data_IF_329126425320
#
_entry.id   IF_329126425320
#
_cell.length_a   1.000
_cell.length_b   1.000
_cell.length_c   1.000
_cell.angle_alpha   90.00
_cell.angle_beta   90.00
_cell.angle_gamma   90.00
#
_symmetry.space_group_name_H-M   'P 1'
#
loop_
_entity.id
_entity.type
_entity.pdbx_description
1 polymer ?
#
# COMPACT_ATOMS: atom_id res chain seq x y z
N UNK A 1 23.78 25.08 5.03
CA UNK A 1 23.65 24.55 3.96
C UNK A 1 22.32 23.67 4.34
N UNK A 2 21.38 24.40 3.53
CA UNK A 2 20.04 24.11 3.61
C UNK A 2 19.85 22.81 3.43
N UNK A 3 19.36 21.97 3.93
CA UNK A 3 19.46 20.55 4.60
C UNK A 3 18.11 20.12 3.49
N UNK A 4 18.47 19.81 2.44
CA UNK A 4 18.04 19.47 1.02
C UNK A 4 17.01 18.30 1.55
N UNK A 5 15.65 18.21 2.02
CA UNK A 5 14.34 17.17 2.10
C UNK A 5 14.93 15.92 1.19
N UNK A 6 14.31 14.85 1.22
CA UNK A 6 14.88 13.65 0.34
C UNK A 6 13.77 13.58 -0.68
N UNK A 7 14.37 13.27 -1.88
CA UNK A 7 12.60 13.43 -2.70
C UNK A 7 12.05 12.06 -2.37
N UNK A 8 10.93 12.29 -2.72
CA UNK A 8 9.61 11.27 -2.11
C UNK A 8 9.14 10.65 -3.58
N UNK A 9 8.92 9.68 -3.88
CA UNK A 9 8.81 9.30 -5.41
C UNK A 9 7.93 8.03 -4.68
N UNK A 10 6.41 7.76 -5.18
CA UNK A 10 5.66 7.07 -5.53
C UNK A 10 5.49 6.14 -6.94
N UNK A 11 5.63 4.96 -6.98
CA UNK A 11 5.52 3.90 -8.09
C UNK A 11 4.25 3.09 -7.98
N UNK A 12 3.12 3.69 -8.57
CA UNK A 12 2.27 3.08 -8.82
C UNK A 12 1.41 3.31 -10.24
N UNK A 13 0.01 2.59 -10.17
CA UNK A 13 -0.56 3.11 -11.01
C UNK A 13 -1.99 3.40 -10.80
N UNK A 14 -2.97 4.13 -11.70
CA UNK A 14 -4.14 5.30 -10.88
C UNK A 14 -5.33 3.85 -10.38
N UNK A 15 -5.25 3.17 -11.26
CA UNK A 15 -6.88 2.19 -10.25
C UNK A 15 -6.38 1.09 -9.24
N UNK A 16 -5.19 1.38 -9.12
CA UNK A 16 -4.69 0.53 -8.05
C UNK A 16 -5.25 0.78 -6.45
N UNK A 17 -6.37 0.06 -5.74
CA UNK A 17 -6.52 0.51 -4.54
C UNK A 17 -5.70 0.64 -3.63
N UNK A 18 -4.46 -0.14 -3.58
CA UNK A 18 -3.52 0.42 -2.70
C UNK A 18 -2.34 1.45 -2.98
N UNK A 19 -2.31 2.01 -4.05
CA UNK A 19 -1.73 2.94 -4.70
C UNK A 19 -2.52 4.56 -3.97
N UNK A 20 -3.99 4.34 -4.00
CA UNK A 20 -5.03 5.22 -3.42
C UNK A 20 -4.36 5.45 -1.97
N UNK A 21 -4.64 4.35 -1.17
CA UNK A 21 -4.12 4.07 -0.22
C UNK A 21 -2.60 5.09 0.29
N UNK A 22 -1.71 5.01 -0.18
CA UNK A 22 -0.40 5.73 -0.45
C UNK A 22 -0.85 7.17 -0.73
N UNK A 23 -1.09 7.51 -1.70
CA UNK A 23 -1.40 8.80 -2.23
C UNK A 23 -1.95 9.88 -1.22
N UNK A 24 -3.40 9.19 -0.66
CA UNK A 24 -4.43 9.85 0.39
C UNK A 24 -3.56 10.21 1.75
N UNK A 25 -2.01 8.65 2.26
CA UNK A 25 -1.33 9.37 3.23
C UNK A 25 -0.48 10.30 3.21
N UNK A 26 0.08 10.32 1.81
CA UNK A 26 0.91 11.51 1.08
C UNK A 26 0.16 12.46 1.65
N UNK A 27 -1.30 12.80 1.43
CA UNK A 27 -2.15 13.89 0.93
C UNK A 27 -2.44 14.10 2.08
N UNK A 28 -2.71 13.38 3.47
CA UNK A 28 -3.13 13.59 4.56
C UNK A 28 -2.07 14.27 5.39
N UNK A 29 -1.09 13.64 5.05
CA UNK A 29 0.48 14.14 5.88
C UNK A 29 0.78 15.50 5.32
N UNK A 30 0.10 16.19 3.94
CA UNK A 30 0.51 17.14 3.03
C UNK A 30 2.20 16.88 2.74
N UNK A 31 2.47 15.64 2.21
CA UNK A 31 3.92 15.68 1.97
C UNK A 31 4.11 15.57 0.18
N UNK A 32 4.71 16.62 0.03
CA UNK A 32 4.93 16.53 -2.14
C UNK A 32 5.98 15.81 -2.44
N UNK A 33 5.25 14.67 -3.45
CA UNK A 33 5.86 13.34 -3.87
C UNK A 33 5.74 13.84 -5.71
N UNK A 34 6.47 13.15 -6.02
CA UNK A 34 6.56 12.58 -7.67
C UNK A 34 5.64 11.69 -7.45
N UNK A 35 4.50 11.10 -8.41
CA UNK A 35 4.08 9.72 -8.66
C UNK A 35 4.60 9.38 -10.27
N UNK A 36 5.22 8.04 -10.11
CA UNK A 36 5.37 7.73 -11.36
C UNK A 36 4.54 6.52 -11.81
N UNK A 37 4.12 6.71 -12.79
CA UNK A 37 3.42 5.63 -13.55
C UNK A 37 3.97 4.17 -13.89
N UNK A 38 3.82 3.18 -12.94
CA UNK A 38 3.89 1.65 -13.53
C UNK A 38 2.90 1.02 -13.94
N UNK A 39 3.23 -0.24 -14.79
CA UNK A 39 2.05 -1.23 -15.53
C UNK A 39 1.59 -1.69 -14.54
N UNK A 40 0.11 -2.05 -14.69
CA UNK A 40 -0.35 -2.47 -13.76
C UNK A 40 -0.82 -3.78 -13.56
N UNK A 41 -0.09 -4.18 -14.60
CA UNK A 41 0.83 -6.18 -15.26
C UNK A 41 2.04 -6.10 -14.91
N UNK A 42 2.54 -7.28 -14.92
CA UNK A 42 4.10 -7.46 -15.07
C UNK A 42 4.57 -7.85 -16.48
N UNK A 43 5.69 -6.92 -17.09
CA UNK A 43 6.59 -6.34 -16.50
C UNK A 43 6.52 -5.25 -15.68
N UNK A 44 7.60 -5.09 -14.85
CA UNK A 44 7.66 -3.35 -14.78
C UNK A 44 8.95 -2.67 -14.70
N UNK A 45 9.93 -2.78 -16.04
CA UNK A 45 11.44 -2.68 -16.23
C UNK A 45 11.50 -1.24 -15.51
N UNK A 46 10.69 -0.30 -15.07
CA UNK A 46 11.13 0.81 -14.24
C UNK A 46 11.67 0.46 -12.92
N UNK A 47 11.28 -0.42 -12.49
CA UNK A 47 11.30 -0.85 -10.71
C UNK A 47 12.59 -1.84 -10.92
N UNK A 48 12.69 -3.06 -12.21
CA UNK A 48 13.60 -4.11 -12.08
C UNK A 48 14.69 -2.93 -12.81
N UNK A 49 14.76 -2.69 -13.63
CA UNK A 49 15.99 -2.17 -14.18
C UNK A 49 16.48 -0.97 -13.38
N UNK A 50 16.17 0.29 -12.86
CA UNK A 50 16.64 1.12 -12.26
C UNK A 50 17.53 0.58 -10.71
N UNK A 51 16.42 -0.28 -10.06
CA UNK A 51 16.80 -0.56 -8.71
C UNK A 51 16.93 -2.09 -8.71
N UNK A 52 16.76 -2.53 -9.27
CA UNK A 52 17.02 -4.56 -8.69
C UNK A 52 15.61 -5.45 -8.37
N UNK A 53 14.09 -4.16 -8.30
CA UNK A 53 13.46 -4.90 -7.56
C UNK A 53 12.82 -5.64 -8.27
N UNK A 54 12.25 -6.96 -8.12
CA UNK A 54 11.42 -7.52 -8.94
C UNK A 54 10.12 -8.56 -8.01
N UNK A 55 9.94 -7.43 -6.79
CA UNK A 55 8.59 -7.54 -6.45
C UNK A 55 7.65 -6.74 -6.80
N UNK A 56 6.63 -8.44 -7.07
CA UNK A 56 5.69 -7.82 -8.11
C UNK A 56 4.48 -6.92 -7.20
N UNK A 57 3.66 -6.84 -6.33
CA UNK A 57 3.22 -5.63 -5.57
C UNK A 57 3.71 -4.51 -5.74
N UNK A 58 2.30 -3.29 -5.97
CA UNK A 58 2.32 -1.94 -6.22
C UNK A 58 1.24 -1.83 -4.75
N UNK A 59 2.07 -0.08 -4.22
CA UNK A 59 2.96 0.81 -4.83
C UNK A 59 4.26 0.35 -3.79
N UNK A 60 5.26 1.45 -5.13
CA UNK A 60 6.79 1.34 -3.81
C UNK A 60 6.76 2.83 -3.58
N UNK A 61 7.35 3.27 -2.30
CA UNK A 61 7.36 4.38 -2.01
C UNK A 61 9.31 4.28 -2.34
N UNK A 62 9.86 5.27 -2.93
CA UNK A 62 10.86 6.08 -2.32
C UNK A 62 11.11 7.04 -1.98
N UNK A 63 11.93 7.01 -0.66
CA UNK A 63 12.57 8.63 -0.06
C UNK A 63 14.36 8.07 -0.35
N UNK A 64 14.45 8.86 -0.80
CA UNK A 64 15.80 9.44 -1.26
C UNK A 64 16.13 8.26 -2.13
N UNK A 65 17.28 7.66 -1.81
CA UNK A 65 17.47 6.04 -1.93
C UNK A 65 17.27 4.86 -0.97
N UNK A 66 16.05 5.17 -0.51
CA UNK A 66 15.62 3.53 0.23
C UNK A 66 13.85 3.37 -0.49
N UNK A 67 13.86 2.11 -0.71
CA UNK A 67 12.85 1.99 -1.23
C UNK A 67 11.96 1.23 -0.35
N UNK A 68 10.54 1.57 -0.01
CA UNK A 68 9.50 0.71 0.52
C UNK A 68 8.67 -0.05 0.68
N UNK A 69 8.49 -1.17 0.23
CA UNK A 69 7.62 -2.06 -0.43
C UNK A 69 6.43 -2.32 0.69
N UNK A 70 5.13 -2.70 0.22
CA UNK A 70 3.48 -2.95 0.65
C UNK A 70 3.67 -1.40 1.51
N UNK A 71 1.93 -1.23 1.15
CA UNK A 71 1.96 0.12 1.98
C UNK A 71 1.87 0.48 4.14
N UNK A 72 1.58 -0.83 4.49
CA UNK A 72 2.02 -1.14 6.10
C UNK A 72 3.22 -0.52 6.07
N UNK A 73 4.00 -0.99 5.43
CA UNK A 73 5.74 -0.51 5.89
C UNK A 73 5.73 0.94 5.53
N UNK A 74 5.17 1.91 4.14
CA UNK A 74 5.14 3.06 3.51
C UNK A 74 4.48 4.22 4.41
N UNK A 75 3.89 3.60 5.10
CA UNK A 75 3.12 4.30 6.12
C UNK A 75 4.28 4.93 7.34
N UNK A 76 4.69 3.30 7.94
CA UNK A 76 5.19 3.82 9.20
C UNK A 76 6.65 4.70 8.55
N UNK A 77 7.48 4.53 7.63
CA UNK A 77 8.30 5.40 6.79
C UNK A 77 7.59 6.92 6.67
N UNK A 78 6.60 6.91 6.10
CA UNK A 78 6.01 8.86 6.05
C UNK A 78 5.78 9.34 7.38
N UNK A 79 5.28 8.08 8.54
CA UNK A 79 5.25 8.94 10.02
C UNK A 79 6.68 9.15 10.18
N UNK A 80 8.11 8.30 10.11
CA UNK A 80 9.08 8.06 10.48
C UNK A 80 9.99 9.70 9.58
N UNK A 81 9.75 9.65 8.86
CA UNK A 81 10.97 10.74 8.76
C UNK A 81 9.71 11.88 8.23
N UNK A 82 8.83 12.39 8.01
CA UNK A 82 7.58 12.92 8.02
C UNK A 82 6.89 13.55 9.49
N UNK A 83 7.69 13.26 10.71
CA UNK A 83 6.43 13.35 11.90
C UNK A 83 6.07 14.74 12.47
N UNK A 84 5.15 14.84 13.12
CA UNK A 84 4.63 15.85 13.40
C UNK A 84 5.68 17.09 14.35
N UNK A 85 6.71 16.52 15.14
CA UNK A 85 7.11 17.36 15.31
C UNK A 85 8.34 18.26 14.45
N UNK A 86 8.07 17.83 13.30
CA UNK A 86 8.51 18.84 11.84
C UNK A 86 7.66 19.17 11.26
N UNK A 87 6.05 19.53 11.76
CA UNK A 87 4.87 20.16 11.29
C UNK A 87 4.36 19.51 9.84
N UNK A 88 4.37 17.93 9.80
CA UNK A 88 3.68 17.30 8.95
C UNK A 88 2.48 16.31 9.70
N UNK A 89 1.25 15.96 9.19
CA UNK A 89 0.20 15.73 10.28
C UNK A 89 0.61 14.35 10.38
N UNK A 90 0.74 13.88 11.88
CA UNK A 90 0.35 12.62 12.03
C UNK A 90 -0.90 11.44 11.22
N UNK A 91 -0.62 9.87 11.02
CA UNK A 91 -2.14 9.18 10.82
C UNK A 91 -2.78 8.55 11.92
N UNK A 92 -1.46 9.08 13.14
CA UNK A 92 -2.20 8.56 14.57
C UNK A 92 -2.07 9.24 15.69
N UNK A 93 -3.38 10.28 15.20
CA UNK A 93 -3.33 11.33 16.06
C UNK A 93 -3.93 10.55 17.07
N UNK A 94 -3.49 11.68 18.34
CA UNK A 94 -4.05 11.78 20.09
C UNK A 94 -5.57 11.42 19.84
N UNK A 95 -6.23 10.25 20.33
CA UNK A 95 -7.82 10.45 20.62
C UNK A 95 -8.01 11.41 21.80
N UNK A 96 -9.38 11.69 21.57
CA UNK A 96 -10.33 12.40 23.25
C UNK A 96 -9.69 12.02 24.35
N UNK A 97 -9.12 10.72 24.75
CA UNK A 97 -9.32 10.20 25.70
C UNK A 97 -7.63 10.47 26.63
N UNK A 98 -6.70 10.95 25.38
CA UNK A 98 -5.51 10.99 25.74
C UNK A 98 -4.54 10.08 24.97
N UNK A 99 -5.06 9.09 24.65
CA UNK A 99 -4.23 7.95 24.18
C UNK A 99 -3.83 7.78 22.65
N UNK A 100 -2.82 7.58 22.20
CA UNK A 100 -2.66 6.62 20.77
C UNK A 100 -2.96 5.87 20.92
N UNK A 101 -4.03 4.91 19.80
CA UNK A 101 -4.35 4.37 19.24
C UNK A 101 -2.96 3.25 18.17
N UNK A 102 -2.33 3.43 17.97
CA UNK A 102 -1.29 3.11 16.47
C UNK A 102 -1.12 1.67 16.74
N UNK A 103 -1.26 0.62 17.29
CA UNK A 103 -1.26 -0.73 17.01
C UNK A 103 -2.77 -1.45 16.66
N UNK A 104 -3.68 -0.86 17.08
CA UNK A 104 -5.31 -0.70 17.06
C UNK A 104 -5.59 -0.18 15.40
N UNK A 105 -5.20 0.82 15.01
CA UNK A 105 -5.28 1.36 13.93
C UNK A 105 -3.86 0.71 12.86
N UNK A 106 -3.35 0.24 13.08
CA UNK A 106 -2.54 -0.23 12.37
C UNK A 106 -2.54 -1.98 11.99
N UNK A 107 -3.80 -2.12 12.89
CA UNK A 107 -4.33 -3.97 13.22
C UNK A 107 -5.57 -3.89 12.56
N UNK A 108 -6.09 -2.76 12.54
CA UNK A 108 -7.89 -2.32 11.76
C UNK A 108 -7.24 -2.16 10.36
N UNK A 109 -6.31 -1.43 9.67
CA UNK A 109 -5.77 -1.51 8.65
C UNK A 109 -5.18 -2.40 7.80
N UNK A 110 -4.02 -3.35 8.18
CA UNK A 110 -3.64 -4.50 7.95
C UNK A 110 -4.02 -5.84 7.98
N UNK A 111 -4.96 -5.94 9.03
CA UNK A 111 -5.80 -7.22 9.42
C UNK A 111 -7.33 -7.14 8.85
N UNK A 112 -7.75 -6.01 8.88
CA UNK A 112 -9.40 -6.05 8.55
C UNK A 112 -9.68 -5.49 7.37
N UNK A 113 -9.07 -4.20 7.27
CA UNK A 113 -9.48 -3.31 5.55
C UNK A 113 -8.65 -4.28 4.49
N UNK A 114 -7.39 -4.35 4.71
CA UNK A 114 -6.33 -4.65 3.58
C UNK A 114 -6.65 -6.26 3.56
N UNK A 115 -7.63 -6.82 3.98
CA UNK A 115 -7.78 -8.22 4.11
C UNK A 115 -9.00 -8.81 3.47
N UNK A 116 -10.01 -9.21 4.58
CA UNK A 116 -11.47 -9.44 4.54
C UNK A 116 -12.47 -8.41 4.04
N UNK A 117 -12.23 -7.08 4.26
CA UNK A 117 -13.36 -5.67 3.75
C UNK A 117 -12.60 -5.52 2.02
N UNK A 118 -10.96 -5.89 1.51
CA UNK A 118 -10.59 -5.68 0.40
C UNK A 118 -10.87 -7.31 -0.23
N UNK A 119 -10.80 -8.07 -0.24
CA UNK A 119 -11.65 -9.10 -0.40
C UNK A 119 -13.53 -9.03 -1.04
N UNK A 120 -13.97 -9.08 -0.08
CA UNK A 120 -15.36 -8.43 0.15
C UNK A 120 -15.55 -7.58 -1.42
N UNK A 121 -15.30 -6.79 -1.08
CA UNK A 121 -15.08 -5.13 -2.30
C UNK A 121 -14.14 -5.85 -3.90
N UNK A 122 -13.25 -6.58 -3.46
CA UNK A 122 -12.84 -7.26 -5.13
C UNK A 122 -13.89 -8.35 -5.56
N UNK A 123 -14.71 -8.60 -4.81
CA UNK A 123 -15.48 -9.31 -5.38
C UNK A 123 -16.60 -8.91 -6.08
N UNK A 124 -16.68 -7.73 -6.00
CA UNK A 124 -18.11 -6.82 -6.82
C UNK A 124 -17.39 -6.41 -8.02
N UNK A 125 -16.40 -6.65 -8.46
CA UNK A 125 -15.75 -5.94 -9.56
C UNK A 125 -16.22 -7.11 -11.06
N UNK A 126 -16.60 -6.01 -11.96
CA UNK A 126 -17.62 -6.83 -13.17
C UNK A 126 -16.45 -7.74 -13.84
N UNK A 127 -17.45 -8.62 -14.45
CA UNK A 127 -17.32 -9.93 -15.00
C UNK A 127 -15.83 -9.64 -16.63
N UNK A 128 -16.17 -8.53 -17.02
CA UNK A 128 -16.05 -8.11 -17.87
C UNK A 128 -14.26 -7.95 -17.67
N UNK A 129 -14.03 -7.06 -16.54
CA UNK A 129 -12.19 -7.05 -15.89
C UNK A 129 -11.67 -8.71 -15.70
N UNK A 130 -11.96 -9.06 -15.51
CA UNK A 130 -11.72 -10.70 -15.00
C UNK A 130 -11.39 -11.50 -16.57
N UNK A 131 -12.01 -11.39 -17.76
CA UNK A 131 -11.85 -11.87 -18.59
C UNK A 131 -10.58 -10.99 -19.79
N UNK A 132 -10.38 -10.15 -19.36
CA UNK A 132 -8.96 -9.62 -19.86
C UNK A 132 -7.67 -9.84 -19.71
N UNK A 133 -6.48 -9.79 -20.20
CA UNK A 133 -5.14 -10.25 -19.21
C UNK A 133 -4.61 -9.77 -18.21
N UNK A 134 -5.55 -9.04 -17.71
CA UNK A 134 -5.79 -8.37 -16.12
C UNK A 134 -6.21 -9.90 -15.17
N UNK A 135 -7.36 -10.78 -15.72
CA UNK A 135 -7.65 -11.88 -15.02
C UNK A 135 -6.31 -12.61 -14.95
N UNK A 136 -5.56 -13.32 -15.98
CA UNK A 136 -4.73 -14.01 -16.23
C UNK A 136 -3.58 -13.63 -15.39
N UNK A 137 -3.18 -12.15 -15.53
CA UNK A 137 -2.36 -11.67 -14.70
C UNK A 137 -2.29 -11.96 -13.08
N UNK A 138 -3.93 -11.37 -12.63
CA UNK A 138 -4.16 -11.84 -10.93
C UNK A 138 -4.40 -13.49 -10.58
N UNK A 139 -4.30 -14.38 -11.91
CA UNK A 139 -4.46 -15.28 -11.61
C UNK A 139 -3.20 -16.12 -11.46
N UNK A 140 -1.95 -15.86 -12.03
CA UNK A 140 -0.23 -15.72 -11.97
C UNK A 140 -0.14 -15.14 -10.19
N UNK A 141 -0.65 -14.23 -9.67
CA UNK A 141 -0.29 -13.28 -8.59
C UNK A 141 -0.86 -14.52 -7.18
N UNK A 142 -2.24 -14.36 -7.60
CA UNK A 142 -2.73 -15.62 -6.28
C UNK A 142 -2.33 -16.84 -6.47
N UNK A 143 -1.85 -17.52 -7.19
CA UNK A 143 -1.38 -19.04 -7.92
C UNK A 143 -2.51 -20.20 -7.92
N UNK A 144 -3.60 -19.47 -8.34
CA UNK A 144 -4.84 -20.73 -9.10
C UNK A 144 -5.50 -19.70 -10.29
N UNK A 145 -6.21 -20.75 -11.08
CA UNK A 145 -6.47 -19.86 -12.22
C UNK A 145 -8.05 -19.80 -11.73
N UNK A 146 -8.36 -17.99 -12.67
CA UNK A 146 -9.29 -17.46 -12.10
C UNK A 146 -10.77 -17.62 -13.40
N UNK A 147 -11.56 -18.14 -12.98
CA UNK A 147 -12.64 -18.51 -13.42
C UNK A 147 -14.00 -17.40 -13.92
N UNK A 148 -13.64 -16.41 -14.93
CA UNK A 148 -14.63 -14.96 -14.73
C UNK A 148 -16.28 -15.09 -14.79
N UNK A 149 -16.80 -16.58 -15.31
CA UNK A 149 -18.37 -16.49 -15.35
C UNK A 149 -18.66 -16.90 -13.66
N UNK A 150 -17.87 -17.79 -12.83
CA UNK A 150 -17.82 -17.94 -11.70
C UNK A 150 -17.67 -16.80 -10.83
N UNK A 151 -16.65 -16.06 -10.76
CA UNK A 151 -16.41 -14.87 -10.59
C UNK A 151 -17.84 -13.65 -10.33
N UNK A 152 -18.53 -13.85 -11.87
CA UNK A 152 -19.59 -12.77 -11.83
C UNK A 152 -20.73 -13.50 -10.92
N UNK A 153 -21.27 -14.85 -11.33
CA UNK A 153 -21.75 -15.48 -10.71
C UNK A 153 -22.15 -15.03 -8.96
N UNK A 154 -20.66 -14.82 -8.49
CA UNK A 154 -20.79 -14.61 -7.61
C UNK A 154 -20.69 -12.85 -6.86
N UNK A 155 -21.26 -12.20 -7.54
CA UNK A 155 -21.33 -10.90 -7.18
C UNK A 155 -22.50 -10.41 -5.92
N UNK A 156 -23.95 -11.23 -6.03
CA UNK A 156 -24.73 -11.11 -5.10
C UNK A 156 -24.16 -11.95 -4.08
N UNK A 157 -23.50 -13.08 -3.70
CA UNK A 157 -23.21 -13.52 -2.51
C UNK A 157 -21.80 -12.61 -1.93
N UNK A 158 -20.73 -11.77 -2.90
CA UNK A 158 -19.93 -10.99 -2.40
C UNK A 158 -20.66 -9.46 -2.21
N UNK A 159 -22.07 -9.21 -2.78
CA UNK A 159 -22.81 -7.90 -2.14
C UNK A 159 -23.34 -8.35 -0.76
N UNK A 160 -23.43 -9.44 -0.30
CA UNK A 160 -23.90 -9.95 1.16
C UNK A 160 -22.72 -10.18 2.08
N UNK A 161 -21.78 -10.14 1.87
CA UNK A 161 -20.27 -10.51 2.84
C UNK A 161 -20.06 -8.52 2.50
N UNK A 162 -20.24 -8.04 1.56
CA UNK A 162 -19.71 -6.39 1.89
C UNK A 162 -21.05 -5.93 2.81
N UNK A 163 -22.04 -6.27 2.68
CA UNK A 163 -23.30 -5.66 3.52
C UNK A 163 -22.64 -6.38 4.86
N UNK A 164 -22.59 -7.43 5.44
CA UNK A 164 -22.42 -8.04 6.43
C UNK A 164 -21.04 -7.05 6.88
N UNK A 165 -20.21 -6.52 6.24
CA UNK A 165 -18.85 -5.86 6.89
C UNK A 165 -19.47 -4.31 7.15
N UNK A 166 -20.01 -3.89 6.50
CA UNK A 166 -20.88 -2.47 6.48
C UNK A 166 -21.53 -2.26 8.07
N UNK A 167 -22.47 -3.59 7.75
CA UNK A 167 -23.22 -3.81 9.49
C UNK A 167 -22.31 -3.87 10.85
N UNK A 168 -21.23 -4.36 10.46
CA UNK A 168 -20.42 -4.73 11.76
C UNK A 168 -19.91 -2.86 12.04
N UNK A 169 -19.41 -2.33 11.00
CA UNK A 169 -19.06 -0.68 11.17
C UNK A 169 -19.95 0.30 11.52
N UNK A 170 -21.17 -0.01 11.26
CA UNK A 170 -22.23 1.06 11.48
C UNK A 170 -22.26 1.50 12.87
N UNK A 171 -22.39 0.34 13.91
CA UNK A 171 -22.50 1.03 15.27
C UNK A 171 -21.41 2.18 15.69
N UNK A 172 -20.26 1.93 14.88
CA UNK A 172 -18.99 2.82 15.42
C UNK A 172 -19.27 4.40 15.18
N UNK A 173 -20.40 4.52 13.95
CA UNK A 173 -20.46 6.14 13.97
C UNK A 173 -22.04 6.39 14.72
N UNK A 174 -22.78 5.90 15.42
CA UNK A 174 -23.74 6.16 16.37
C UNK A 174 -23.41 7.74 17.23
N UNK A 175 -21.96 7.56 17.47
CA UNK A 175 -21.81 8.91 18.48
C UNK A 175 -21.52 10.32 17.81
N UNK A 176 -21.66 11.18 18.53
CA UNK A 176 -21.92 12.58 18.30
C UNK A 176 -20.51 13.36 17.98
N UNK A 177 -19.92 12.56 19.10
CA UNK A 177 -18.97 13.33 19.75
C UNK A 177 -17.80 13.44 18.65
N UNK A 178 -17.53 12.62 17.62
CA UNK A 178 -16.20 12.88 16.53
C UNK A 178 -16.83 11.95 15.81
N UNK A 179 -16.64 12.55 13.94
CA UNK A 179 -17.00 11.89 12.65
C UNK A 179 -16.03 10.84 12.76
N UNK A 180 -15.03 10.42 13.78
CA UNK A 180 -13.61 10.01 12.94
C UNK A 180 -13.75 8.80 14.04
N UNK A 181 -13.22 7.39 13.31
CA UNK A 181 -12.85 6.22 13.89
C UNK A 181 -12.70 5.64 15.73
N UNK A 182 -11.77 6.39 15.79
CA UNK A 182 -10.75 6.56 16.95
C UNK A 182 -11.17 7.78 17.67
N UNK A 183 -12.02 8.77 17.68
CA UNK A 183 -12.28 9.80 17.92
C UNK A 183 -11.77 11.00 18.27
N UNK A 184 -10.47 10.89 17.41
CA UNK A 184 -9.54 11.64 17.00
C UNK A 184 -10.11 13.44 16.95
N UNK A 185 -9.07 14.25 16.08
CA UNK A 185 -9.74 15.56 15.94
C UNK A 185 -9.74 15.40 14.42
N UNK A 186 -8.67 14.63 14.20
CA UNK A 186 -8.28 14.36 12.67
C UNK A 186 -8.17 13.17 11.93
N UNK A 187 -8.75 12.61 11.07
CA UNK A 187 -9.11 11.03 10.81
C UNK A 187 -7.88 10.48 10.51
N UNK A 188 -7.51 9.27 11.29
CA UNK A 188 -6.76 8.40 11.39
C UNK A 188 -6.13 7.46 10.39
N UNK A 189 -5.38 6.91 10.65
CA UNK A 189 -4.77 5.24 9.76
C UNK A 189 -6.37 4.92 9.73
N UNK A 190 -6.88 4.65 10.83
CA UNK A 190 -8.54 3.46 10.16
C UNK A 190 -9.27 4.10 9.42
N UNK A 191 -9.64 5.54 9.37
CA UNK A 191 -10.02 6.21 8.38
C UNK A 191 -9.88 5.69 7.09
N UNK A 192 -8.66 6.53 7.40
CA UNK A 192 -7.78 6.28 5.25
C UNK A 192 -8.18 4.47 5.39
N UNK A 193 -7.88 4.07 6.25
CA UNK A 193 -7.94 2.62 5.27
C UNK A 193 -9.30 2.37 5.14
N UNK A 194 -10.45 2.66 5.62
CA UNK A 194 -12.10 2.22 5.42
C UNK A 194 -12.02 3.05 4.61
N UNK A 195 -11.85 4.61 4.00
CA UNK A 195 -12.25 5.41 3.30
C UNK A 195 -11.54 4.75 1.75
N UNK A 196 -10.04 4.53 1.67
CA UNK A 196 -9.26 4.58 0.39
C UNK A 196 -10.13 2.89 -0.12
N UNK A 197 -10.35 1.77 0.71
CA UNK A 197 -11.01 0.48 0.06
C UNK A 197 -12.77 0.44 -0.05
N UNK A 198 -13.01 1.52 0.49
CA UNK A 198 -14.87 1.40 0.58
C UNK A 198 -14.82 2.45 -0.72
N UNK A 199 -14.05 3.42 -0.84
CA UNK A 199 -14.46 4.58 -2.17
C UNK A 199 -13.61 3.62 -3.67
N UNK A 200 -12.97 2.92 -3.52
CA UNK A 200 -12.29 1.81 -5.02
C UNK A 200 -12.99 0.81 -4.80
N UNK A 201 -13.88 -0.09 -3.82
CA UNK A 201 -14.43 -1.01 -4.09
C UNK A 201 -15.75 -0.73 -4.68
N UNK A 202 -16.65 0.36 -4.24
CA UNK A 202 -17.53 1.02 -4.70
C UNK A 202 -17.36 1.88 -6.42
N UNK A 203 -16.33 2.37 -6.72
CA UNK A 203 -15.86 3.00 -8.20
C UNK A 203 -15.26 1.94 -8.76
N UNK A 204 -14.80 0.74 -8.98
CA UNK A 204 -14.60 0.01 -9.40
C UNK A 204 -16.22 -0.97 -9.58
N UNK A 205 -16.74 -1.18 -8.41
CA UNK A 205 -18.03 -2.30 -8.67
C UNK A 205 -19.06 -1.80 -10.04
N UNK A 206 -18.53 0.00 -10.13
CA UNK A 206 -20.03 0.39 -11.11
C UNK A 206 -19.08 0.62 -12.59
N UNK A 207 -17.71 -0.04 -12.40
CA UNK A 207 -16.40 -0.40 -13.95
C UNK A 207 -16.65 0.98 -13.88
N UNK A 208 -15.67 1.73 -12.89
CA UNK A 208 -15.37 3.02 -13.11
C UNK A 208 -13.38 2.80 -12.97
N UNK A 209 -12.75 3.00 -13.86
CA UNK A 209 -11.22 3.08 -13.45
C UNK A 209 -10.94 1.67 -14.21
N UNK A 210 -11.76 0.52 -14.51
CA UNK A 210 -11.51 -0.49 -15.40
C UNK A 210 -10.81 -0.52 -16.79
N UNK A 211 -10.68 0.51 -17.56
CA UNK A 211 -9.71 0.44 -18.35
C UNK A 211 -8.22 0.90 -17.68
N UNK A 212 -8.09 1.95 -17.01
CA UNK A 212 -6.38 1.89 -16.04
C UNK A 212 -6.05 0.39 -15.74
N UNK A 213 -7.17 0.03 -14.73
CA UNK A 213 -6.51 -1.36 -13.55
C UNK A 213 -6.47 -2.03 -15.11
N UNK A 214 -6.73 -2.29 -15.97
CA UNK A 214 -6.52 -3.70 -17.49
C UNK A 214 -5.86 -3.51 -18.70
N UNK A 215 -5.03 -1.83 -18.11
CA UNK A 215 -4.56 -1.32 -19.35
C UNK A 215 -5.34 -1.69 -20.82
N UNK A 216 -6.18 -1.37 -20.71
CA UNK A 216 -7.18 -1.19 -21.89
C UNK A 216 -7.51 -2.31 -22.61
N UNK A 217 -7.81 -3.45 -21.31
CA UNK A 217 -8.63 -4.59 -22.04
C UNK A 217 -10.14 -4.75 -21.97
N UNK A 218 -10.79 -3.61 -21.42
CA UNK A 218 -12.11 -3.23 -21.34
C UNK A 218 -12.28 -2.14 -20.85
N UNK A 219 -13.50 -0.94 -21.56
CA UNK A 219 -13.98 0.33 -21.07
C UNK A 219 -14.63 0.55 -20.05
N UNK A 220 -14.60 1.88 -18.89
CA UNK A 220 -15.27 2.06 -18.02
C UNK A 220 -16.77 2.41 -18.15
N UNK A 221 -17.36 1.58 -17.44
CA UNK A 221 -18.92 1.94 -17.51
C UNK A 221 -19.83 2.53 -16.35
N UNK A 222 -20.69 2.94 -16.13
CA UNK A 222 -21.50 3.48 -15.50
C UNK A 222 -22.79 2.85 -14.70
N UNK A 223 -22.45 1.64 -13.84
CA UNK A 223 -23.39 1.01 -13.75
C UNK A 223 -23.84 1.41 -12.36
N UNK A 224 -25.00 0.57 -11.63
CA UNK A 224 -25.26 0.46 -10.16
C UNK A 224 -24.10 -0.20 -9.17
N UNK A 225 -23.46 -1.05 -9.54
CA UNK A 225 -22.70 -1.32 -8.82
C UNK A 225 -23.11 -1.77 -7.57
N UNK A 226 -22.74 -1.09 -6.35
CA UNK A 226 -22.91 -1.86 -4.62
C UNK A 226 -23.61 -0.77 -4.18
N UNK A 227 -24.67 0.22 -5.41
CA UNK A 227 -25.35 1.20 -4.55
C UNK A 227 -26.54 0.38 -3.94
N UNK A 228 -27.03 -0.40 -4.02
CA UNK A 228 -28.17 -1.52 -3.90
C UNK A 228 -27.77 -1.51 -2.03
N UNK A 229 -26.68 -1.74 -1.54
CA UNK A 229 -25.77 -2.03 -0.20
C UNK A 229 -25.57 -0.41 0.25
N UNK A 230 -24.45 0.28 -0.26
CA UNK A 230 -24.03 1.51 0.36
C UNK A 230 -24.67 2.58 -0.03
N UNK A 231 -25.78 3.15 0.89
CA UNK A 231 -26.27 4.16 0.47
C UNK A 231 -27.06 4.56 1.93
N UNK A 232 -27.27 6.24 1.95
CA UNK A 232 -27.61 6.62 3.02
C UNK A 232 -28.66 6.32 3.90
N UNK A 233 -29.57 5.56 3.36
CA UNK A 233 -30.68 4.81 4.18
C UNK A 233 -30.31 3.71 4.66
N UNK A 234 -29.57 2.69 3.97
CA UNK A 234 -29.16 1.78 4.66
C UNK A 234 -28.59 1.38 5.45
N UNK A 235 -27.22 2.69 5.47
CA UNK A 235 -26.05 2.72 6.60
C UNK A 235 -25.87 4.41 6.60
N UNK A 236 -26.90 5.48 7.44
CA UNK A 236 -26.68 6.49 7.59
C UNK A 236 -25.55 6.90 8.31
N UNK A 237 -24.80 6.46 9.31
CA UNK A 237 -23.88 6.68 9.80
C UNK A 237 -22.48 6.38 8.90
N UNK A 238 -22.34 5.26 8.32
CA UNK A 238 -20.92 4.83 7.49
C UNK A 238 -20.77 5.97 6.20
N UNK A 239 -21.96 5.81 5.71
CA UNK A 239 -22.49 7.02 4.71
C UNK A 239 -22.10 8.61 5.09
N UNK A 240 -22.17 8.78 6.21
CA UNK A 240 -21.96 10.36 6.49
C UNK A 240 -20.56 10.44 6.88
N UNK A 241 -19.90 9.21 7.51
CA UNK A 241 -18.66 9.33 7.59
C UNK A 241 -17.89 9.44 6.11
N UNK A 242 -18.23 8.71 5.11
CA UNK A 242 -17.55 8.69 3.83
C UNK A 242 -17.50 9.89 3.59
N UNK A 243 -19.01 10.71 3.14
CA UNK A 243 -19.28 12.19 3.26
C UNK A 243 -18.28 13.39 3.74
N UNK A 244 -18.05 13.06 4.78
CA UNK A 244 -16.77 13.15 5.74
C UNK A 244 -15.57 13.96 5.15
N UNK A 245 -15.25 12.00 5.16
CA UNK A 245 -13.68 12.01 4.78
C UNK A 245 -13.59 12.64 3.78
N UNK A 246 -14.97 12.24 2.93
CA UNK A 246 -14.16 12.65 1.05
C UNK A 246 -14.10 14.55 0.87
N UNK A 247 -15.30 15.16 1.67
CA UNK A 247 -15.12 16.28 1.83
C UNK A 247 -13.71 16.99 2.53
N UNK A 248 -13.12 16.12 3.62
CA UNK A 248 -11.89 16.54 4.38
C UNK A 248 -10.72 15.96 3.18
N UNK A 249 -10.78 14.99 2.41
CA UNK A 249 -9.56 14.79 1.39
C UNK A 249 -9.22 15.89 0.37
N UNK A 250 -10.91 16.62 -0.03
CA UNK A 250 -10.97 17.25 -1.25
C UNK A 250 -10.43 18.42 -0.92
N UNK A 251 -11.11 18.95 0.39
CA UNK A 251 -10.18 20.22 1.02
C UNK A 251 -8.85 20.74 1.30
N UNK A 252 -8.05 19.16 1.05
CA UNK A 252 -6.78 19.32 1.40
C UNK A 252 -5.84 19.53 -0.05
N UNK A 253 -5.00 20.71 -0.26
CA UNK A 253 -4.01 20.65 -1.37
C UNK A 253 -3.72 19.66 -1.96
N UNK A 254 -3.40 19.43 -2.97
CA UNK A 254 -2.65 18.81 -3.81
C UNK A 254 -1.21 18.78 -3.36
N UNK A 255 -0.69 17.69 -3.02
CA UNK A 255 0.76 17.52 -3.04
C UNK A 255 1.52 16.42 -3.81
N UNK A 256 0.77 16.21 -4.88
CA UNK A 256 1.27 14.96 -6.33
C UNK A 256 1.67 16.00 -7.49
N UNK A 257 3.03 15.65 -7.42
CA UNK A 257 3.60 15.61 -9.08
C UNK A 257 3.33 15.09 -10.22
N UNK A 258 2.61 14.70 -11.13
CA UNK A 258 2.30 13.73 -11.57
C UNK A 258 3.18 13.43 -13.02
N UNK A 259 3.69 12.38 -13.41
CA UNK A 259 4.32 11.60 -14.37
C UNK A 259 5.29 12.94 -15.03
N UNK A 260 6.28 13.55 -14.02
CA UNK A 260 7.23 14.12 -14.78
C UNK A 260 8.10 13.22 -15.63
N UNK A 261 9.01 13.24 -16.64
CA UNK A 261 10.17 12.55 -17.54
C UNK A 261 10.97 11.85 -16.21
N UNK A 262 10.48 10.16 -16.10
CA UNK A 262 11.59 9.58 -15.12
C UNK A 262 13.30 10.12 -15.47
N UNK A 263 13.68 10.40 -16.27
CA UNK A 263 15.31 10.43 -16.41
C UNK A 263 15.46 11.72 -15.51
N UNK A 264 14.49 12.55 -14.89
CA UNK A 264 14.84 13.97 -14.34
C UNK A 264 14.50 13.38 -12.72
N UNK A 265 13.62 12.60 -12.84
CA UNK A 265 13.12 11.90 -11.63
C UNK A 265 14.44 10.87 -10.75
N UNK A 266 14.82 10.37 -12.03
CA UNK A 266 16.16 9.31 -11.65
C UNK A 266 17.61 10.16 -11.28
N UNK A 267 17.87 11.38 -11.71
CA UNK A 267 18.58 12.41 -11.56
C UNK A 267 18.69 12.98 -10.06
N UNK A 268 17.50 13.32 -9.61
CA UNK A 268 16.91 13.61 -7.73
C UNK A 268 16.91 12.53 -7.32
N UNK A 269 16.60 10.85 -7.52
CA UNK A 269 17.13 10.35 -6.95
C UNK A 269 18.37 10.05 -6.71
N UNK A 270 19.57 10.09 -7.22
CA UNK A 270 20.73 10.28 -7.64
C UNK A 270 21.62 10.79 -6.67
N UNK A 271 20.44 12.36 -6.75
CA UNK A 271 21.89 13.36 -6.03
C UNK A 271 20.51 13.68 -4.71
N UNK A 272 19.87 12.89 -4.47
CA UNK A 272 19.16 12.84 -2.41
C UNK A 272 19.92 12.66 -1.79
N UNK A 273 20.35 13.40 -0.63
CA UNK A 273 21.13 13.09 0.30
C UNK A 273 21.06 11.48 1.19
N UNK A 274 22.07 10.99 1.63
CA UNK A 274 22.05 9.47 2.82
C UNK A 274 20.97 10.26 3.69
N UNK A 275 20.65 9.38 3.98
CA UNK A 275 19.70 9.18 5.05
C UNK A 275 20.24 8.83 6.39
N UNK A 276 21.59 8.17 6.08
CA UNK A 276 22.47 7.60 7.45
C UNK A 276 21.40 6.74 8.21
N UNK A 277 21.88 6.65 9.18
CA UNK A 277 21.32 5.44 9.94
C UNK A 277 19.87 5.74 10.28
N UNK A 278 19.61 6.96 10.56
CA UNK A 278 17.85 6.74 10.37
C UNK A 278 16.81 6.25 9.24
N UNK A 279 17.71 5.47 8.54
CA UNK A 279 17.24 5.59 7.55
C UNK A 279 17.62 3.64 7.45
N UNK A 280 18.21 3.32 7.86
CA UNK A 280 18.88 1.51 8.43
C UNK A 280 17.33 1.12 8.62
N UNK A 281 17.11 1.27 9.53
CA UNK A 281 15.31 0.74 10.39
C UNK A 281 14.57 1.94 10.56
N UNK A 282 13.37 1.56 10.59
CA UNK A 282 12.06 2.31 11.14
C UNK A 282 11.91 1.84 13.02
N UNK A 283 11.86 2.98 13.12
CA UNK A 283 11.63 2.44 14.91
C UNK A 283 10.56 1.42 14.78
N UNK A 284 11.06 0.56 16.01
CA UNK A 284 10.12 -0.32 16.71
C UNK A 284 9.73 -0.39 17.70
N UNK A 285 9.18 -0.99 18.69
CA UNK A 285 8.84 -0.95 20.26
C UNK A 285 10.07 -1.30 21.36
N UNK A 286 10.31 -2.30 20.24
CA UNK A 286 11.25 -2.88 20.74
C UNK A 286 12.93 -3.70 20.05
N UNK A 287 13.60 -3.92 20.55
CA UNK A 287 15.06 -4.01 19.63
C UNK A 287 15.13 -5.78 18.98
N UNK A 288 15.46 -5.53 17.73
CA UNK A 288 15.73 -7.09 17.63
C UNK A 288 16.34 -8.12 18.66
N UNK A 289 15.86 -9.37 17.93
CA UNK A 289 16.03 -10.82 18.90
C UNK A 289 17.70 -11.15 18.20
N UNK A 290 18.73 -11.03 18.64
CA UNK A 290 19.61 -11.33 17.60
C UNK A 290 20.10 -12.77 17.65
N UNK A 291 19.93 -13.10 18.94
CA UNK A 291 19.89 -14.89 19.23
C UNK A 291 18.92 -15.90 18.40
N UNK A 292 17.97 -15.05 18.19
CA UNK A 292 16.75 -15.75 17.46
C UNK A 292 17.03 -15.71 16.10
N UNK A 293 17.11 -14.41 16.01
CA UNK A 293 17.75 -14.10 14.21
C UNK A 293 18.86 -14.69 14.13
N UNK A 294 20.44 -15.28 14.58
CA UNK A 294 21.41 -16.45 14.21
C UNK A 294 20.49 -17.56 14.02
N UNK A 295 19.92 -18.39 15.16
CA UNK A 295 19.17 -19.54 14.86
C UNK A 295 18.31 -19.78 13.71
N UNK A 296 17.71 -18.69 12.83
CA UNK A 296 17.16 -18.49 12.16
C UNK A 296 18.28 -18.32 10.86
N UNK A 297 19.43 -17.88 10.67
CA UNK A 297 20.65 -17.72 9.89
C UNK A 297 20.75 -16.33 8.86
N UNK A 298 19.53 -15.49 10.08
CA UNK A 298 18.95 -13.77 9.35
C UNK A 298 19.85 -13.03 10.49
N UNK A 299 21.08 -13.23 9.61
CA UNK A 299 22.26 -12.09 9.95
C UNK A 299 22.68 -11.03 8.90
N UNK A 300 22.70 -10.46 9.09
CA UNK A 300 23.89 -9.12 8.14
C UNK A 300 24.73 -9.60 7.62
N UNK A 301 24.81 -9.42 6.29
CA UNK A 301 25.62 -10.24 4.89
C UNK A 301 25.25 -11.36 5.09
N UNK A 302 23.97 -12.19 5.51
CA UNK A 302 23.31 -13.01 4.48
C UNK A 302 22.39 -12.54 3.04
N UNK A 303 22.97 -14.56 2.46
CA UNK A 303 21.84 -14.09 1.14
C UNK A 303 20.36 -14.47 1.62
N UNK A 304 19.17 -13.63 1.45
CA UNK A 304 17.91 -13.72 1.80
C UNK A 304 16.94 -13.37 0.34
N UNK A 305 16.06 -14.36 0.57
CA UNK A 305 15.14 -14.04 -0.35
C UNK A 305 14.04 -13.92 0.56
N UNK A 306 13.00 -12.61 0.15
CA UNK A 306 12.13 -11.82 0.83
C UNK A 306 10.96 -11.93 -0.42
N UNK A 307 9.95 -12.32 0.05
CA UNK A 307 8.22 -12.66 -0.41
C UNK A 307 7.53 -12.51 0.11
N UNK A 308 6.10 -12.11 -0.23
CA UNK A 308 4.84 -12.33 0.44
C UNK A 308 4.45 -13.16 1.07
N UNK A 309 4.04 -13.71 1.92
CA UNK A 309 3.10 -14.72 2.77
C UNK A 309 2.02 -15.25 2.19
N UNK A 310 1.04 -14.10 1.07
CA UNK A 310 -0.25 -14.40 0.72
C UNK A 310 -0.40 -14.51 -0.78
N UNK A 311 0.06 -13.71 -1.63
CA UNK A 311 -0.28 -13.52 -3.08
C UNK A 311 1.75 -12.64 -3.85
N UNK A 312 1.78 -13.24 -5.02
CA UNK A 312 2.71 -12.71 -5.54
C UNK A 312 3.73 -13.80 -4.56
N UNK A 313 3.85 -14.86 -4.26
CA UNK A 313 4.90 -15.59 -3.37
C UNK A 313 6.05 -15.92 -4.12
N UNK A 314 5.50 -16.17 -5.74
CA UNK A 314 6.27 -16.78 -6.60
C UNK A 314 7.42 -15.79 -7.35
N UNK A 315 7.44 -14.44 -6.93
CA UNK A 315 8.32 -13.54 -7.05
C UNK A 315 8.98 -12.60 -5.89
N UNK A 316 9.84 -13.61 -5.73
CA UNK A 316 11.01 -13.53 -4.31
C UNK A 316 12.22 -12.31 -4.87
N UNK A 317 12.05 -11.34 -4.11
CA UNK A 317 13.14 -10.34 -4.08
C UNK A 317 14.55 -10.89 -3.26
N UNK A 318 15.23 -10.96 -4.01
CA UNK A 318 16.67 -11.43 -3.65
C UNK A 318 17.95 -10.45 -3.46
N UNK A 319 18.34 -10.60 -2.27
CA UNK A 319 19.41 -9.72 -1.77
C UNK A 319 20.10 -9.94 -0.68
N UNK A 320 21.08 -9.30 -0.14
CA UNK A 320 22.20 -9.01 0.92
C UNK A 320 21.41 -8.65 2.17
N UNK A 321 21.17 -9.28 2.94
CA UNK A 321 20.43 -8.60 4.39
C UNK A 321 21.59 -7.36 5.17
N UNK A 322 20.74 -6.44 5.13
CA UNK A 322 21.36 -5.27 6.01
C UNK A 322 21.22 -5.15 7.01
N UNK A 323 19.74 -5.08 7.28
CA UNK A 323 19.70 -5.11 8.79
C UNK A 323 17.71 -5.42 9.15
N UNK A 324 18.08 -6.13 10.01
CA UNK A 324 16.90 -6.82 10.46
C UNK A 324 15.65 -6.26 11.81
N UNK A 325 14.81 -6.17 11.90
CA UNK A 325 14.01 -5.65 13.24
C UNK A 325 12.62 -6.91 13.54
N UNK A 326 12.38 -6.85 14.57
CA UNK A 326 11.12 -7.19 14.78
C UNK A 326 9.67 -7.30 13.95
N UNK A 327 10.10 -6.11 13.40
CA UNK A 327 8.88 -5.42 12.06
C UNK A 327 9.30 -5.11 10.96
N UNK A 328 10.67 -5.31 10.42
CA UNK A 328 11.36 -4.84 8.93
C UNK A 328 12.74 -5.29 8.79
N UNK A 329 12.73 -5.83 7.65
CA UNK A 329 14.16 -6.46 6.41
C UNK A 329 14.11 -5.44 5.27
N UNK A 330 15.73 -5.09 5.60
CA UNK A 330 16.21 -4.38 4.89
C UNK A 330 17.47 -5.42 4.08
N UNK A 331 17.08 -5.73 2.95
CA UNK A 331 18.16 -6.11 1.62
C UNK A 331 18.74 -4.75 0.62
N UNK A 332 20.03 -5.29 0.01
CA UNK A 332 20.80 -4.88 -0.93
C UNK A 332 19.97 -5.55 -2.34
N UNK A 333 19.34 -5.30 -3.28
CA UNK A 333 18.64 -6.60 -3.78
C UNK A 333 20.04 -6.72 -4.67
N UNK A 334 20.16 -8.27 -5.13
CA UNK A 334 21.07 -8.27 -6.08
C UNK A 334 20.79 -8.58 -7.38
N UNK A 335 22.02 -7.95 -8.08
CA UNK A 335 22.15 -7.99 -9.69
C UNK A 335 21.47 -8.96 -10.13
N UNK A 336 20.50 -8.57 -11.40
CA UNK A 336 19.43 -9.24 -12.38
C UNK A 336 20.16 -9.76 -13.25
N UNK A 337 19.77 -9.86 -14.30
CA UNK A 337 20.22 -9.65 -15.78
C UNK A 337 21.41 -8.47 -15.77
N UNK A 338 21.20 -7.23 -15.73
CA UNK A 338 21.87 -6.21 -15.54
C UNK A 338 22.59 -5.60 -14.30
N UNK A 339 23.24 -5.01 -14.39
CA UNK A 339 23.81 -4.13 -12.62
C UNK A 339 22.50 -2.70 -13.02
N UNK A 340 21.61 -2.93 -11.92
CA UNK A 340 20.54 -1.74 -11.33
C UNK A 340 21.65 -0.17 -11.69
N UNK A 341 20.71 0.64 -12.08
CA UNK A 341 21.02 2.08 -12.62
C UNK A 341 21.42 2.70 -11.09
N UNK A 342 21.00 2.30 -10.00
CA UNK A 342 21.23 2.81 -8.70
C UNK A 342 21.42 2.02 -7.41
N UNK A 343 22.21 1.73 -6.51
CA UNK A 343 22.32 1.51 -5.90
C UNK A 343 21.00 1.47 -4.56
N UNK A 344 20.52 0.60 -4.52
CA UNK A 344 19.26 1.17 -2.94
C UNK A 344 19.46 0.20 -1.71
N UNK A 345 18.27 0.45 -1.35
CA UNK A 345 18.37 -0.52 -0.34
C UNK A 345 16.76 -0.79 -0.34
N UNK A 346 16.13 -1.75 0.00
CA UNK A 346 14.90 -1.93 -0.40
C UNK A 346 14.36 -2.84 1.04
N UNK A 347 13.18 -2.07 1.79
CA UNK A 347 12.91 -2.17 2.84
C UNK A 347 11.74 -3.35 2.58
N UNK A 348 10.98 -4.23 3.61
CA UNK A 348 9.83 -4.75 3.74
C UNK A 348 9.31 -5.33 5.07
N UNK A 349 8.00 -4.90 5.48
CA UNK A 349 7.64 -5.31 6.90
C UNK A 349 8.14 -6.74 6.77
N UNK A 350 8.09 -7.15 7.66
CA UNK A 350 7.99 -8.66 7.92
C UNK A 350 6.71 -8.87 8.13
N UNK A 351 5.52 -8.11 8.95
CA UNK A 351 4.35 -8.85 8.60
C UNK A 351 3.77 -9.18 7.42
N UNK A 352 3.24 -10.03 6.72
CA UNK A 352 2.86 -10.72 5.72
C UNK A 352 3.76 -11.12 4.41
N UNK A 353 5.45 -11.00 5.80
CA UNK A 353 6.30 -11.52 4.55
C UNK A 353 6.91 -12.67 4.60
N UNK A 354 7.23 -13.56 3.97
CA UNK A 354 8.98 -14.37 4.50
C UNK A 354 9.77 -14.38 4.19
N UNK A 355 10.73 -14.64 4.85
CA UNK A 355 12.12 -14.57 4.38
C UNK A 355 12.94 -15.66 4.72
N UNK A 356 13.23 -15.83 3.69
CA UNK A 356 14.29 -17.62 3.87
C UNK A 356 15.84 -17.06 3.25
N UNK A 357 16.87 -17.79 3.59
CA UNK A 357 18.18 -17.80 3.02
C UNK A 357 17.60 -18.69 1.50
N UNK A 358 18.43 -17.93 1.11
CA UNK A 358 19.01 -17.63 -0.61
C UNK A 358 20.26 -18.53 -1.00
N UNK A 359 20.37 -19.97 -1.48
CA UNK A 359 21.49 -19.73 -2.36
C UNK A 359 22.10 -19.31 -3.37
N UNK A 360 23.01 -18.87 -3.74
CA UNK A 360 23.97 -18.79 -4.76
C UNK A 360 23.78 -19.67 -5.58
N UNK A 361 22.84 -18.67 -7.03
CA UNK A 361 22.77 -19.52 -7.85
C UNK A 361 24.39 -20.04 -8.19
N UNK A 362 24.72 -20.99 -8.84
CA UNK A 362 26.21 -21.59 -8.81
C UNK A 362 26.17 -21.13 -10.54
N UNK A 363 26.98 -19.96 -10.55
CA UNK A 363 27.12 -19.44 -11.89
C UNK A 363 27.65 -20.39 -13.35
#
# INVERSE_FOLDING_TARGET
MADQSPVVVLFGYEASAFTWKARWALKIKQIPYTFITVPSMMPRPVLKDTFGLTYRKIPVLAIGKELYCDTSLIIEALEHFFPDSEGYQSLYPRAADGRIYRPMMRGFASYWIDRPFFRATCGLMPGSVWRTSFGQDRAGLIGHTLDPDKLEKKIPENMSRFDMQLSMLEPMFDQKDSPWIFSTSVPSLADLAMYYQLWWGVEVAKGHFIHNLTAGGTEDTDTEGAEAVFNAQRYPGVFTWYRTMQRYLENLPSVENKDPAFGEVLQQIKKSPNLGRRSLLLPTPRSSHTELDRKCGLVEGSLVSVAPDDTGMNDPTIGTLVALSSEEVVIKPQALDKAAEIEVRVHFPRLGFVIRLAERAKL
#
